data_IF_023179143819
#
_entry.id   IF_023179143819
#
_cell.length_a   1.000
_cell.length_b   1.000
_cell.length_c   1.000
_cell.angle_alpha   90.00
_cell.angle_beta   90.00
_cell.angle_gamma   90.00
#
_symmetry.space_group_name_H-M   'P 1'
#
loop_
_entity.id
_entity.type
_entity.pdbx_description
1 polymer ?
#
# COMPACT_ATOMS: atom_id res chain seq x y z
N UNK A 1 11.06 11.86 -2.77
CA UNK A 1 9.49 12.88 -1.93
C UNK A 1 9.36 11.66 -1.30
N UNK A 2 8.26 11.59 -0.39
CA UNK A 2 7.53 11.35 0.17
C UNK A 2 6.40 11.86 1.13
N UNK A 3 5.30 11.41 1.18
CA UNK A 3 4.48 11.67 2.14
C UNK A 3 3.80 11.35 3.33
N UNK A 4 3.28 12.08 4.06
CA UNK A 4 2.66 11.60 5.44
C UNK A 4 1.39 11.17 5.64
N UNK A 5 0.42 11.01 4.29
CA UNK A 5 -0.64 11.15 4.45
C UNK A 5 -1.29 9.70 4.13
N UNK A 6 0.07 8.92 4.69
CA UNK A 6 -0.49 6.94 4.60
C UNK A 6 -0.05 6.23 5.68
N UNK A 7 1.10 5.66 5.71
CA UNK A 7 1.53 5.13 7.33
C UNK A 7 1.78 5.78 7.87
N UNK A 8 2.18 6.70 7.86
CA UNK A 8 2.35 7.80 8.95
C UNK A 8 1.08 8.71 9.71
N UNK A 9 -0.10 8.24 9.09
CA UNK A 9 -1.68 8.94 9.29
C UNK A 9 -1.54 10.28 9.92
N UNK A 10 -1.04 11.10 8.61
CA UNK A 10 -0.48 12.36 9.05
C UNK A 10 -0.72 12.96 7.40
N UNK A 11 -0.81 14.83 8.05
CA UNK A 11 -0.22 15.68 6.47
C UNK A 11 0.82 16.44 6.27
N UNK A 12 0.67 16.29 5.03
CA UNK A 12 2.52 16.68 4.36
C UNK A 12 3.25 15.99 3.73
N UNK A 13 4.38 16.36 3.68
CA UNK A 13 5.33 15.75 2.58
C UNK A 13 6.98 16.11 3.20
N UNK A 14 7.98 16.10 2.67
CA UNK A 14 8.94 16.16 2.84
C UNK A 14 10.05 15.54 1.75
N UNK A 15 10.93 16.34 1.42
CA UNK A 15 12.27 16.03 0.53
C UNK A 15 13.33 16.04 0.85
N UNK A 16 14.26 14.75 0.64
CA UNK A 16 15.18 14.34 1.06
C UNK A 16 16.33 14.73 0.31
N UNK A 17 17.24 15.68 0.33
CA UNK A 17 18.27 15.99 -0.94
C UNK A 17 19.61 16.87 -0.86
N UNK A 18 20.02 16.83 -1.52
CA UNK A 18 21.46 17.42 -1.10
C UNK A 18 21.15 18.97 -0.70
N UNK A 19 22.01 19.58 0.45
CA UNK A 19 21.96 21.31 1.13
C UNK A 19 21.53 22.04 -0.06
N UNK A 20 22.34 22.20 -1.19
CA UNK A 20 22.32 23.29 -2.00
C UNK A 20 20.79 23.05 -3.03
N UNK A 21 20.30 21.78 -2.93
CA UNK A 21 19.29 21.28 -3.24
C UNK A 21 17.66 22.47 -2.50
N UNK A 22 17.93 22.05 -1.52
CA UNK A 22 17.30 22.23 -0.20
C UNK A 22 17.31 23.86 0.02
N UNK A 23 18.83 24.28 0.12
CA UNK A 23 18.45 25.71 -0.32
C UNK A 23 17.79 26.57 -1.29
N UNK A 24 17.71 26.17 -2.43
CA UNK A 24 16.98 26.16 -3.78
C UNK A 24 15.54 26.49 -3.98
N UNK A 25 15.21 25.22 -3.21
CA UNK A 25 14.16 25.17 -2.96
C UNK A 25 13.45 25.87 -1.99
N UNK A 26 13.78 26.03 -1.44
CA UNK A 26 13.48 27.23 0.59
C UNK A 26 13.30 28.94 -0.28
N UNK A 27 14.05 29.22 -1.16
CA UNK A 27 14.13 30.36 -1.94
C UNK A 27 13.57 30.49 -3.43
N UNK A 28 13.09 29.53 -4.02
CA UNK A 28 12.27 29.43 -5.59
C UNK A 28 11.18 28.92 -5.34
N UNK A 29 10.58 27.70 -4.09
CA UNK A 29 9.71 26.79 -4.49
C UNK A 29 8.38 27.45 -3.72
N UNK A 30 7.50 28.24 -4.84
CA UNK A 30 6.58 28.92 -4.70
C UNK A 30 5.57 28.25 -4.08
N UNK A 31 4.88 26.70 -3.87
CA UNK A 31 4.52 26.17 -3.10
C UNK A 31 4.46 25.76 -1.86
N UNK A 32 6.05 26.04 -1.68
CA UNK A 32 6.29 26.21 -0.41
C UNK A 32 6.94 27.46 0.27
N UNK A 33 7.12 28.34 -0.24
CA UNK A 33 7.04 30.08 -0.08
C UNK A 33 5.57 30.86 0.49
N UNK A 34 4.83 30.29 -0.43
CA UNK A 34 2.91 30.56 -0.28
C UNK A 34 1.80 29.79 0.31
N UNK A 35 2.82 28.86 1.25
CA UNK A 35 1.76 27.60 1.99
C UNK A 35 1.75 28.53 3.15
N UNK A 36 0.48 27.80 3.84
CA UNK A 36 0.02 28.31 5.50
C UNK A 36 1.27 26.84 5.95
N UNK A 37 1.97 27.06 7.29
CA UNK A 37 2.17 26.12 8.33
C UNK A 37 1.46 24.96 8.53
N UNK A 38 2.25 23.41 8.37
CA UNK A 38 0.95 22.37 9.09
C UNK A 38 1.00 22.58 10.30
N UNK A 39 -0.54 22.66 10.86
CA UNK A 39 -0.80 22.42 12.49
C UNK A 39 -0.29 21.73 13.32
N UNK A 40 0.21 22.28 14.21
CA UNK A 40 1.62 21.88 15.28
C UNK A 40 1.32 20.49 15.84
N UNK A 41 -0.31 20.41 15.97
CA UNK A 41 -0.61 18.59 16.13
C UNK A 41 -0.08 17.51 14.93
N UNK A 42 -0.35 18.18 13.92
CA UNK A 42 0.47 17.19 12.85
C UNK A 42 2.28 17.36 12.94
N UNK A 43 2.41 17.91 13.29
CA UNK A 43 4.12 18.22 13.77
C UNK A 43 4.34 16.99 14.47
N UNK A 44 3.44 17.30 16.11
CA UNK A 44 3.81 16.15 16.80
C UNK A 44 3.65 15.04 16.53
N UNK A 45 2.73 14.74 16.03
CA UNK A 45 2.12 13.38 15.52
C UNK A 45 3.46 12.75 14.78
N UNK A 46 3.42 13.29 13.78
CA UNK A 46 4.80 13.16 12.41
C UNK A 46 5.99 12.70 13.37
N UNK A 47 6.38 14.11 13.79
CA UNK A 47 7.49 13.39 15.01
C UNK A 47 7.52 12.21 15.98
N UNK A 48 6.35 11.98 16.33
CA UNK A 48 5.94 10.83 17.45
C UNK A 48 6.17 9.60 16.93
N UNK A 49 5.75 9.03 15.30
CA UNK A 49 5.86 7.92 14.69
C UNK A 49 7.21 7.91 14.42
N UNK A 50 7.74 9.12 13.84
CA UNK A 50 9.15 8.64 13.32
C UNK A 50 10.26 8.62 14.39
N UNK A 51 9.97 8.74 15.31
CA UNK A 51 11.12 8.17 16.76
C UNK A 51 11.02 6.62 17.19
N UNK A 52 9.51 6.31 16.56
CA UNK A 52 8.83 4.81 16.59
C UNK A 52 9.16 3.60 15.61
N UNK A 53 9.63 4.28 14.10
CA UNK A 53 10.13 3.81 13.34
C UNK A 53 10.81 2.82 13.32
N UNK A 54 12.46 3.35 14.10
CA UNK A 54 13.75 1.98 14.39
C UNK A 54 12.87 0.60 15.05
N UNK A 55 11.90 0.84 15.99
CA UNK A 55 11.82 -0.47 16.85
C UNK A 55 10.64 -1.49 16.06
N UNK A 56 9.76 -0.93 14.81
CA UNK A 56 8.91 -1.62 14.38
C UNK A 56 9.69 -2.39 12.87
N UNK A 57 10.77 -2.77 13.35
CA UNK A 57 11.56 -3.84 11.87
C UNK A 57 10.93 -5.10 12.12
N UNK A 58 10.64 -5.79 13.31
CA UNK A 58 9.87 -7.43 12.91
C UNK A 58 8.66 -6.88 12.66
N UNK A 59 7.56 -5.69 12.71
CA UNK A 59 6.15 -5.70 11.52
C UNK A 59 7.08 -5.37 10.57
N UNK A 60 7.38 -4.69 9.49
CA UNK A 60 8.00 -4.45 8.46
C UNK A 60 8.56 -6.11 7.84
N UNK A 61 9.39 -6.81 8.63
CA UNK A 61 9.73 -8.33 8.44
C UNK A 61 8.54 -8.69 7.93
N UNK A 62 7.91 -9.08 9.03
CA UNK A 62 6.45 -9.71 8.80
C UNK A 62 5.49 -9.43 7.87
N UNK A 63 5.19 -8.42 7.43
CA UNK A 63 4.60 -7.53 6.58
C UNK A 63 5.00 -7.86 5.29
N UNK A 64 6.51 -8.06 5.17
CA UNK A 64 7.35 -8.85 3.87
C UNK A 64 7.01 -10.51 3.22
N UNK A 65 7.14 -10.67 4.63
CA UNK A 65 6.54 -11.97 4.76
C UNK A 65 5.55 -12.64 4.47
N UNK A 66 4.47 -12.24 4.48
CA UNK A 66 2.92 -12.55 4.48
C UNK A 66 2.70 -12.04 3.02
N UNK A 67 3.03 -10.95 2.68
CA UNK A 67 3.07 -10.22 1.33
C UNK A 67 3.73 -11.19 0.12
N UNK A 68 4.79 -12.00 0.97
CA UNK A 68 5.70 -12.73 -0.36
C UNK A 68 4.85 -14.49 -0.80
N UNK A 69 4.30 -14.86 0.54
CA UNK A 69 3.82 -16.56 0.87
C UNK A 69 2.31 -15.86 0.07
N UNK A 70 1.38 -14.69 0.19
CA UNK A 70 0.04 -14.29 -0.79
C UNK A 70 0.82 -14.46 -2.03
N UNK A 71 1.89 -13.61 -2.90
CA UNK A 71 2.12 -13.40 -4.05
C UNK A 71 2.81 -14.68 -4.49
N UNK A 72 3.39 -15.92 -3.79
CA UNK A 72 3.88 -17.23 -4.25
C UNK A 72 2.34 -18.06 -4.46
N UNK A 73 1.59 -17.81 -3.37
CA UNK A 73 0.59 -18.83 -3.91
C UNK A 73 -0.48 -17.84 -5.14
N UNK A 74 -0.66 -16.68 -5.51
CA UNK A 74 -1.42 -16.07 -6.74
C UNK A 74 -0.44 -16.39 -7.94
N UNK A 75 0.91 -16.64 -8.25
CA UNK A 75 1.82 -17.06 -9.04
C UNK A 75 1.95 -18.95 -9.21
N UNK A 76 1.82 -19.07 -8.09
CA UNK A 76 1.53 -21.05 -8.67
C UNK A 76 -0.42 -20.98 -9.02
N UNK A 77 -1.25 -20.58 -8.73
CA UNK A 77 -2.03 -20.55 -9.64
C UNK A 77 -2.03 -20.12 -10.92
N UNK A 78 -1.37 -19.72 -11.33
CA UNK A 78 -1.76 -18.54 -12.99
C UNK A 78 -1.60 -16.95 -12.36
N UNK A 79 -1.75 -16.53 -11.24
CA UNK A 79 -2.15 -14.90 -11.71
C UNK A 79 -0.59 -14.59 -11.52
N UNK A 80 -1.14 -13.45 -12.99
CA UNK A 80 0.05 -12.46 -12.80
C UNK A 80 0.38 -11.51 -11.62
N UNK A 81 1.06 -11.10 -10.84
CA UNK A 81 1.14 -10.75 -9.61
C UNK A 81 2.63 -9.97 -9.41
N UNK A 82 2.84 -8.72 -10.51
CA UNK A 82 4.42 -7.82 -10.79
C UNK A 82 4.26 -7.17 -9.27
N UNK A 83 4.22 -7.54 -7.80
CA UNK A 83 4.53 -6.91 -7.08
C UNK A 83 6.25 -7.02 -6.19
N UNK A 84 6.46 -6.11 -5.88
CA UNK A 84 7.64 -6.19 -4.87
C UNK A 84 7.84 -5.68 -3.30
N UNK A 85 5.80 -5.66 -3.15
CA UNK A 85 5.92 -4.71 -1.84
C UNK A 85 4.76 -5.15 -1.23
N UNK A 86 4.15 -4.87 -0.33
CA UNK A 86 2.83 -4.96 0.33
C UNK A 86 1.59 -4.99 -0.04
N UNK A 87 1.52 -4.47 -1.66
CA UNK A 87 0.44 -4.39 -1.87
C UNK A 87 0.47 -5.51 -3.07
N UNK A 88 -0.22 -6.20 -3.04
CA UNK A 88 -0.20 -7.89 -3.95
C UNK A 88 -1.55 -7.17 -4.70
N UNK A 89 -1.55 -7.73 -6.26
CA UNK A 89 -1.97 -7.36 -7.29
C UNK A 89 -2.28 -9.10 -7.70
N UNK A 90 -4.23 -9.22 -7.70
CA UNK A 90 -4.12 -10.75 -8.40
C UNK A 90 -5.10 -10.19 -9.60
N UNK A 91 -4.07 -9.98 -10.50
CA UNK A 91 -4.43 -10.03 -12.20
C UNK A 91 -5.93 -11.06 -12.49
N UNK A 92 -6.33 -10.53 -13.08
CA UNK A 92 -7.81 -11.34 -13.21
C UNK A 92 -7.98 -11.11 -15.06
N UNK A 93 -8.31 -10.14 -14.99
CA UNK A 93 -8.29 -9.74 -17.02
C UNK A 93 -9.58 -8.92 -17.25
N UNK A 94 -10.71 -9.48 -17.45
CA UNK A 94 -11.64 -9.23 -17.52
C UNK A 94 -12.79 -8.33 -16.28
N UNK A 95 -13.24 -7.31 -16.57
CA UNK A 95 -13.89 -6.46 -15.08
C UNK A 95 -14.88 -7.07 -14.65
N UNK A 96 -15.87 -7.66 -15.67
CA UNK A 96 -16.63 -8.66 -15.15
C UNK A 96 -16.25 -9.89 -14.21
N UNK A 97 -15.36 -10.62 -14.60
CA UNK A 97 -14.79 -11.31 -13.77
C UNK A 97 -13.87 -10.95 -12.25
N UNK A 98 -13.78 -9.92 -12.71
CA UNK A 98 -12.81 -9.37 -11.42
C UNK A 98 -13.96 -9.06 -9.87
N UNK A 99 -15.10 -8.24 -10.50
CA UNK A 99 -16.40 -7.93 -9.91
C UNK A 99 -16.46 -9.39 -9.03
N UNK A 100 -16.89 -10.78 -9.80
CA UNK A 100 -17.18 -11.98 -9.14
C UNK A 100 -16.17 -12.34 -8.05
N UNK A 101 -15.48 -12.21 -8.50
CA UNK A 101 -14.20 -12.65 -7.78
C UNK A 101 -14.17 -11.68 -6.57
N UNK A 102 -14.30 -10.89 -6.69
CA UNK A 102 -14.64 -9.93 -5.56
C UNK A 102 -14.84 -10.33 -4.42
N UNK A 103 -16.75 -10.03 -4.72
CA UNK A 103 -17.74 -10.34 -4.02
C UNK A 103 -17.28 -12.01 -3.52
N UNK A 104 -17.20 -13.09 -4.48
CA UNK A 104 -16.92 -13.81 -3.80
C UNK A 104 -16.00 -13.98 -2.60
N UNK A 105 -15.16 -13.52 -2.56
CA UNK A 105 -14.32 -13.13 -1.09
C UNK A 105 -14.44 -12.06 -0.40
N UNK A 106 -15.53 -11.06 -0.70
CA UNK A 106 -16.55 -10.47 0.42
C UNK A 106 -16.94 -11.75 1.13
N UNK A 107 -18.24 -12.09 0.58
CA UNK A 107 -19.16 -13.57 1.23
C UNK A 107 -18.47 -14.16 1.98
N UNK A 108 -17.06 -14.62 1.71
CA UNK A 108 -16.05 -15.44 2.50
C UNK A 108 -15.45 -14.59 3.82
N UNK A 109 -16.00 -13.01 3.74
CA UNK A 109 -15.57 -12.22 4.93
C UNK A 109 -13.68 -11.64 4.30
N UNK A 110 -13.34 -11.54 3.83
CA UNK A 110 -12.55 -10.69 2.69
C UNK A 110 -12.93 -9.68 2.42
N UNK A 111 -12.57 -8.17 2.75
CA UNK A 111 -12.38 -7.28 2.33
C UNK A 111 -12.03 -6.78 0.88
N UNK A 112 -12.26 -7.52 -0.45
CA UNK A 112 -11.29 -6.88 -1.47
C UNK A 112 -12.39 -6.46 -2.19
N UNK A 113 -11.54 -5.50 -3.31
CA UNK A 113 -11.82 -4.59 -4.45
C UNK A 113 -11.45 -4.44 -5.55
N UNK A 114 -12.57 -4.98 -6.43
CA UNK A 114 -12.00 -4.54 -7.82
C UNK A 114 -11.68 -3.48 -8.43
N UNK A 115 -10.44 -3.33 -8.95
CA UNK A 115 -9.73 -2.19 -9.90
C UNK A 115 -9.67 -2.47 -11.24
N UNK A 116 -10.28 -1.66 -11.73
CA UNK A 116 -10.74 -1.64 -13.38
C UNK A 116 -10.69 -0.61 -13.87
N UNK A 117 -10.81 -0.36 -15.18
CA UNK A 117 -10.64 0.79 -15.63
C UNK A 117 -12.19 1.56 -15.35
N UNK A 118 -11.51 3.15 -15.87
CA UNK A 118 -9.97 3.90 -16.23
C UNK A 118 -8.69 3.80 -15.45
N UNK A 119 -9.21 3.33 -14.20
CA UNK A 119 -7.84 3.13 -13.39
C UNK A 119 -6.59 2.52 -13.66
N UNK A 120 -7.00 1.01 -14.53
CA UNK A 120 -5.80 0.30 -14.93
C UNK A 120 -6.73 -0.15 -16.51
N UNK A 121 -5.55 -0.28 -17.50
CA UNK A 121 -5.60 -0.52 -18.65
C UNK A 121 -6.67 -1.69 -18.94
N UNK A 122 -7.44 -1.99 -19.96
CA UNK A 122 -8.44 -2.91 -20.27
C UNK A 122 -7.57 -3.95 -20.25
N UNK A 123 -8.30 -5.17 -20.13
CA UNK A 123 -7.95 -6.59 -20.36
C UNK A 123 -7.21 -6.77 -18.71
N UNK A 124 -6.66 -5.30 -18.11
CA UNK A 124 -6.04 -5.99 -16.86
C UNK A 124 -6.28 -5.90 -15.30
N UNK A 125 -8.06 -5.90 -14.96
CA UNK A 125 -8.46 -5.61 -13.99
C UNK A 125 -8.61 -6.58 -12.73
N UNK A 126 -8.05 -6.15 -11.84
CA UNK A 126 -7.37 -7.19 -10.68
C UNK A 126 -8.05 -6.73 -9.16
N UNK A 127 -7.72 -7.81 -8.34
CA UNK A 127 -8.21 -7.41 -6.90
C UNK A 127 -6.47 -6.85 -6.48
N UNK A 128 -6.95 -5.74 -5.79
CA UNK A 128 -5.21 -5.63 -5.11
C UNK A 128 -5.65 -5.43 -3.40
N UNK A 129 -4.66 -6.71 -3.25
CA UNK A 129 -4.92 -6.63 -1.93
C UNK A 129 -3.58 -5.70 -1.01
N UNK A 130 -4.53 -4.66 -0.64
CA UNK A 130 -3.17 -3.92 0.12
C UNK A 130 -2.95 -4.85 2.06
N UNK A 131 -1.71 -5.44 2.10
CA UNK A 131 -1.82 -5.69 3.58
C UNK A 131 -1.19 -4.96 4.44
N UNK A 132 -1.33 -5.34 5.80
CA UNK A 132 -0.85 -4.19 7.06
C UNK A 132 -0.12 -5.45 7.82
N UNK A 133 0.85 -5.04 8.90
CA UNK A 133 1.18 -5.69 9.70
C UNK A 133 0.85 -6.16 10.80
N UNK A 134 -0.29 -6.09 11.02
CA UNK A 134 -1.51 -6.61 11.52
C UNK A 134 -2.21 -7.78 11.21
N UNK A 135 -2.49 -7.85 10.62
CA UNK A 135 -2.87 -9.05 9.11
C UNK A 135 -1.85 -10.05 9.96
N UNK A 136 -2.01 -11.34 10.39
CA UNK A 136 -1.69 -12.30 10.90
C UNK A 136 -1.83 -13.51 9.77
N UNK A 137 -0.47 -14.97 9.92
CA UNK A 137 -0.65 -15.66 9.30
C UNK A 137 -1.43 -16.63 8.31
N UNK A 138 -2.33 -16.74 9.93
CA UNK A 138 -3.65 -17.66 9.28
C UNK A 138 -4.45 -17.08 8.54
N UNK A 139 -5.02 -15.55 8.68
CA UNK A 139 -5.46 -15.09 7.81
C UNK A 139 -5.19 -14.94 5.99
N UNK A 140 -3.96 -14.86 6.33
CA UNK A 140 -3.79 -15.00 4.57
C UNK A 140 -3.40 -16.41 4.50
N UNK A 141 -3.55 -17.45 5.31
CA UNK A 141 -3.52 -18.77 4.77
C UNK A 141 -5.13 -19.60 4.47
N UNK A 142 -6.00 -18.91 5.38
CA UNK A 142 -7.47 -18.70 5.17
C UNK A 142 -7.46 -18.42 3.86
N UNK A 143 -6.69 -17.03 2.86
CA UNK A 143 -7.22 -16.45 1.79
C UNK A 143 -6.77 -17.39 0.58
N UNK A 144 -5.77 -17.76 0.99
CA UNK A 144 -4.48 -18.43 -0.19
C UNK A 144 -5.72 -19.49 0.14
N UNK A 145 -6.63 -20.33 0.85
CA UNK A 145 -7.36 -21.66 0.52
C UNK A 145 -8.40 -20.95 -0.21
N UNK A 146 -8.72 -19.85 0.25
CA UNK A 146 -10.49 -19.62 -0.73
C UNK A 146 -10.10 -19.49 -1.91
N UNK A 147 -8.91 -18.94 -2.48
CA UNK A 147 -8.31 -18.89 -4.18
C UNK A 147 -7.80 -19.57 -4.34
N UNK A 148 -7.43 -20.76 -3.84
CA UNK A 148 -6.99 -22.09 -4.15
C UNK A 148 -8.44 -23.04 -4.32
N UNK A 149 -9.06 -23.05 -3.40
CA UNK A 149 -10.52 -23.99 -4.12
C UNK A 149 -10.96 -23.31 -5.25
#
# INVERSE_FOLDING_TARGET
VGTFGKAIASAGAYIVCRQVIREYLINKMRTFIFTTALPPINIQWTSWVLERLPALQQKRTHLLQISEKLKEALTTKGYNCPSVSHIVPMIVGASEDTILKAEELQRKGFYALPVRPPTVPEGTSRIRFSLTADITEHEIDQLIKLING
#
